data_IF_208963153651
#
_entry.id   IF_208963153651
#
_cell.length_a   1.000
_cell.length_b   1.000
_cell.length_c   1.000
_cell.angle_alpha   90.00
_cell.angle_beta   90.00
_cell.angle_gamma   90.00
#
_symmetry.space_group_name_H-M   'P 1'
#
loop_
_entity.id
_entity.type
_entity.pdbx_description
1 polymer ?
#
# COMPACT_ATOMS: atom_id res chain seq x y z
N UNK A 1 16.78 1.87 16.41
CA UNK A 1 15.97 2.33 15.65
C UNK A 1 16.58 3.89 14.41
N UNK A 2 17.28 4.83 15.38
CA UNK A 2 18.18 5.66 14.60
C UNK A 2 19.31 4.78 13.59
N UNK A 3 19.95 3.85 14.11
CA UNK A 3 21.11 3.21 12.83
C UNK A 3 20.26 2.72 11.67
N UNK A 4 18.83 2.16 11.95
CA UNK A 4 18.32 1.58 10.84
C UNK A 4 17.46 3.21 9.89
N UNK A 5 17.45 4.15 10.36
CA UNK A 5 17.13 5.24 10.02
C UNK A 5 18.17 5.88 9.03
N UNK A 6 19.01 5.95 9.09
CA UNK A 6 20.44 6.07 8.76
C UNK A 6 20.71 5.61 7.35
N UNK A 7 20.54 4.24 7.73
CA UNK A 7 20.71 3.13 6.37
C UNK A 7 19.46 3.35 5.21
N UNK A 8 18.34 3.60 5.53
CA UNK A 8 17.46 4.17 4.94
C UNK A 8 17.56 4.85 3.97
N UNK A 9 18.03 6.12 4.90
CA UNK A 9 18.43 7.51 3.96
C UNK A 9 19.58 7.53 3.22
N UNK A 10 20.46 6.79 3.59
CA UNK A 10 22.06 6.55 3.10
C UNK A 10 22.54 5.58 2.34
N UNK A 11 21.47 4.48 2.60
CA UNK A 11 21.75 3.12 2.24
C UNK A 11 23.65 2.89 2.18
N UNK A 12 23.95 3.42 3.66
CA UNK A 12 25.43 2.86 3.79
C UNK A 12 25.62 1.14 4.30
N UNK A 13 26.80 0.74 3.81
CA UNK A 13 26.43 -0.58 4.37
C UNK A 13 27.13 -0.98 5.59
N UNK A 14 27.80 0.04 6.10
CA UNK A 14 28.67 0.12 7.57
C UNK A 14 27.48 -0.24 8.23
N UNK A 15 26.37 0.81 8.08
CA UNK A 15 25.31 0.98 9.12
C UNK A 15 24.37 -0.41 9.21
N UNK A 16 24.41 -1.19 9.00
CA UNK A 16 24.20 -2.30 8.62
C UNK A 16 25.15 -3.63 9.70
N UNK A 17 26.20 -3.31 9.42
CA UNK A 17 27.22 -4.00 10.00
C UNK A 17 27.28 -3.68 11.98
N UNK A 18 27.17 -2.32 11.95
CA UNK A 18 27.03 -1.27 13.13
C UNK A 18 25.42 -1.64 13.47
N UNK A 19 24.46 -2.41 13.15
CA UNK A 19 22.98 -2.92 13.59
C UNK A 19 23.61 -4.39 13.50
N UNK A 20 24.30 -5.03 13.06
CA UNK A 20 24.50 -6.44 13.06
C UNK A 20 25.16 -6.74 14.50
N UNK A 21 26.05 -5.70 14.52
CA UNK A 21 27.02 -5.86 15.78
C UNK A 21 26.05 -5.82 16.92
N UNK A 22 25.33 -4.75 17.35
CA UNK A 22 24.53 -4.71 18.55
C UNK A 22 23.55 -5.85 18.70
N UNK A 23 22.60 -6.38 17.64
CA UNK A 23 21.98 -7.59 17.38
C UNK A 23 22.49 -9.16 18.03
N UNK A 24 23.76 -8.91 17.33
CA UNK A 24 24.75 -10.16 17.53
C UNK A 24 25.04 -9.87 18.91
N UNK A 25 24.78 -9.09 20.16
CA UNK A 25 25.15 -9.27 21.26
C UNK A 25 24.46 -9.08 22.62
N UNK A 26 22.75 -9.59 22.06
CA UNK A 26 22.20 -9.75 23.00
C UNK A 26 22.31 -11.55 22.78
N UNK A 27 21.72 -11.26 24.47
CA UNK A 27 20.83 -12.64 24.68
C UNK A 27 19.75 -12.89 24.41
N UNK A 28 19.64 -14.51 24.54
CA UNK A 28 18.26 -14.52 23.93
C UNK A 28 16.84 -14.65 24.43
N UNK A 29 16.67 -13.85 25.41
CA UNK A 29 15.52 -13.53 26.21
C UNK A 29 15.57 -11.76 25.71
N UNK A 30 16.62 -11.18 25.43
CA UNK A 30 16.71 -9.74 24.91
C UNK A 30 16.52 -9.57 23.15
N UNK A 31 16.87 -10.80 22.96
CA UNK A 31 16.44 -10.61 21.26
C UNK A 31 15.61 -11.35 20.77
N UNK A 32 14.41 -12.38 21.94
CA UNK A 32 13.33 -12.69 21.45
C UNK A 32 12.07 -11.07 22.08
N UNK A 33 12.48 -10.26 23.22
CA UNK A 33 11.82 -9.10 23.26
C UNK A 33 12.07 -8.05 22.20
N UNK A 34 13.54 -7.81 21.37
CA UNK A 34 13.76 -6.79 20.60
C UNK A 34 12.68 -7.58 19.31
N UNK A 35 12.97 -8.56 18.91
CA UNK A 35 12.19 -8.86 17.52
C UNK A 35 10.65 -9.08 17.66
N UNK A 36 9.91 -9.59 18.87
CA UNK A 36 8.60 -9.09 18.87
C UNK A 36 8.42 -7.40 19.08
N UNK A 37 9.28 -6.66 19.73
CA UNK A 37 8.98 -5.41 19.37
C UNK A 37 9.13 -4.78 18.25
N UNK A 38 10.15 -5.10 17.42
CA UNK A 38 9.97 -4.75 16.08
C UNK A 38 8.31 -5.28 15.17
N UNK A 39 8.31 -6.85 15.36
CA UNK A 39 7.06 -6.96 14.73
C UNK A 39 5.69 -6.47 15.20
N UNK A 40 5.29 -5.87 16.50
CA UNK A 40 4.31 -5.29 16.86
C UNK A 40 4.57 -3.70 16.42
N UNK A 41 5.45 -3.18 16.29
CA UNK A 41 6.01 -1.89 15.46
C UNK A 41 5.18 -1.61 14.28
N UNK A 42 5.62 -3.25 13.45
CA UNK A 42 5.38 -3.17 11.93
C UNK A 42 3.84 -3.72 11.93
N UNK A 43 3.18 -4.19 12.44
CA UNK A 43 1.97 -4.30 12.89
C UNK A 43 1.35 -2.82 12.92
N UNK A 44 1.24 -1.88 13.58
CA UNK A 44 0.93 -1.03 14.02
C UNK A 44 1.32 -0.13 13.18
N UNK A 45 2.29 0.41 12.01
CA UNK A 45 1.98 0.68 11.22
C UNK A 45 1.91 0.32 9.88
N UNK A 46 0.78 -1.14 9.68
CA UNK A 46 0.54 -1.81 9.08
C UNK A 46 -1.03 -1.08 9.06
N UNK A 47 -1.73 -1.37 10.33
CA UNK A 47 -2.96 -0.60 11.08
C UNK A 47 -3.08 0.93 10.61
N UNK A 48 -2.41 1.23 10.88
CA UNK A 48 -1.97 3.36 10.81
C UNK A 48 -2.14 3.38 9.30
N UNK A 49 -1.61 2.55 8.43
CA UNK A 49 -1.79 2.32 6.64
C UNK A 49 -2.60 2.07 6.41
N UNK A 50 -3.40 1.23 7.15
CA UNK A 50 -5.02 0.58 6.43
C UNK A 50 -5.83 1.85 6.57
N UNK A 51 -6.04 2.58 8.01
CA UNK A 51 -7.23 3.58 8.27
C UNK A 51 -6.74 5.02 7.45
N UNK A 52 -5.31 4.85 6.90
CA UNK A 52 -4.81 6.26 6.33
C UNK A 52 -5.36 6.10 4.76
N UNK A 53 -5.71 4.71 4.44
CA UNK A 53 -5.95 4.15 3.16
C UNK A 53 -7.90 4.48 3.21
N UNK A 54 -8.29 3.62 4.14
CA UNK A 54 -9.73 3.46 4.14
C UNK A 54 -9.96 5.01 4.54
N UNK A 55 -9.64 6.05 5.34
CA UNK A 55 -10.35 7.67 5.01
C UNK A 55 -9.41 8.59 4.12
N UNK A 56 -8.43 8.03 3.29
CA UNK A 56 -8.14 8.83 2.27
C UNK A 56 -9.31 9.48 1.18
N UNK A 57 -9.55 10.56 1.26
CA UNK A 57 -9.94 11.84 0.17
C UNK A 57 -9.68 10.64 -1.33
N UNK A 58 -10.85 10.51 -2.11
CA UNK A 58 -10.50 9.74 -3.45
C UNK A 58 -10.07 11.57 -4.08
N UNK A 59 -8.79 11.01 -4.91
CA UNK A 59 -8.66 12.47 -5.98
C UNK A 59 -10.07 12.83 -7.09
N UNK A 60 -10.46 13.61 -7.18
CA UNK A 60 -11.56 13.58 -8.49
C UNK A 60 -10.82 14.18 -9.72
N UNK A 61 -9.38 14.56 -9.38
CA UNK A 61 -8.62 14.95 -10.45
C UNK A 61 -7.69 13.71 -11.36
N UNK A 62 -8.33 13.13 -12.38
CA UNK A 62 -7.84 12.12 -13.24
C UNK A 62 -7.43 12.28 -14.34
N UNK A 63 -6.53 11.54 -14.86
CA UNK A 63 -5.94 11.76 -16.26
C UNK A 63 -6.55 11.58 -17.46
N UNK A 64 -7.60 10.75 -17.18
CA UNK A 64 -8.68 10.16 -17.93
C UNK A 64 -8.19 9.25 -19.27
N UNK A 65 -6.91 8.54 -18.67
CA UNK A 65 -6.50 7.31 -19.28
C UNK A 65 -6.29 6.11 -18.62
N UNK A 66 -5.60 5.24 -19.04
CA UNK A 66 -5.91 3.69 -18.62
C UNK A 66 -4.97 3.80 -17.30
N UNK A 67 -3.39 4.49 -17.02
CA UNK A 67 -2.87 4.41 -16.55
C UNK A 67 -3.44 5.02 -14.42
N UNK A 68 -4.56 5.63 -15.38
CA UNK A 68 -5.08 6.27 -13.59
C UNK A 68 -6.08 4.51 -12.96
N UNK A 69 -5.87 3.38 -13.90
CA UNK A 69 -6.57 2.06 -12.93
C UNK A 69 -5.32 2.02 -12.26
N UNK A 70 -4.56 2.28 -12.26
CA UNK A 70 -2.81 1.56 -11.85
C UNK A 70 -2.66 1.81 -10.20
N UNK A 71 -3.53 2.94 -9.56
CA UNK A 71 -3.97 3.28 -8.11
C UNK A 71 -4.84 3.43 -7.72
N UNK A 72 -5.31 2.97 -6.41
CA UNK A 72 -6.77 3.24 -5.76
C UNK A 72 -7.23 4.26 -5.31
N UNK A 73 -6.09 5.60 -5.60
CA UNK A 73 -5.66 7.11 -5.60
C UNK A 73 -7.45 7.90 -6.66
N UNK A 74 -6.99 7.05 -8.09
CA UNK A 74 -7.34 7.46 -9.11
C UNK A 74 -8.39 6.52 -9.79
N UNK A 75 -8.28 4.80 -9.91
CA UNK A 75 -8.88 4.32 -10.29
C UNK A 75 -10.62 4.41 -10.16
N UNK A 76 -11.44 4.18 -11.49
CA UNK A 76 -12.66 4.07 -10.96
C UNK A 76 -13.46 3.06 -10.66
N UNK A 77 -14.20 3.91 -9.76
CA UNK A 77 -15.50 3.55 -9.30
C UNK A 77 -16.15 2.14 -9.92
N UNK A 78 -17.60 1.54 -9.25
CA UNK A 78 -17.98 1.24 -10.29
C UNK A 78 -18.85 1.64 -10.77
N UNK A 79 -19.52 3.01 -10.64
CA UNK A 79 -20.44 3.44 -11.10
C UNK A 79 -19.42 4.33 -12.72
N UNK A 80 -18.57 4.81 -12.18
CA UNK A 80 -17.49 5.30 -13.33
C UNK A 80 -17.54 4.57 -14.40
N UNK A 81 -16.89 3.34 -14.05
CA UNK A 81 -16.69 2.31 -15.04
C UNK A 81 -17.96 1.89 -15.83
N UNK A 82 -18.96 1.75 -14.83
CA UNK A 82 -20.29 1.73 -15.83
C UNK A 82 -20.56 2.86 -16.89
N UNK A 83 -20.20 4.14 -15.98
CA UNK A 83 -20.44 5.57 -17.08
C UNK A 83 -19.46 5.46 -18.31
N UNK A 84 -18.33 4.61 -17.77
CA UNK A 84 -16.82 4.91 -19.05
C UNK A 84 -17.70 3.86 -19.88
N UNK A 85 -18.46 2.76 -19.63
CA UNK A 85 -19.20 1.60 -20.60
C UNK A 85 -19.73 1.86 -21.70
N UNK A 86 -21.01 2.68 -21.34
CA UNK A 86 -22.02 3.24 -21.51
C UNK A 86 -21.80 4.70 -22.35
N UNK A 87 -20.75 5.56 -21.86
CA UNK A 87 -20.81 7.12 -22.84
C UNK A 87 -19.59 6.74 -23.60
N UNK A 88 -18.28 6.53 -23.43
CA UNK A 88 -17.06 6.20 -24.23
C UNK A 88 -17.42 5.07 -25.13
N UNK A 89 -17.22 3.80 -24.04
CA UNK A 89 -17.31 2.45 -25.08
C UNK A 89 -18.87 2.28 -26.05
N UNK A 90 -19.88 3.03 -25.81
CA UNK A 90 -20.74 2.37 -26.13
C UNK A 90 -21.89 1.59 -26.31
N UNK A 91 -21.52 0.91 -25.20
CA UNK A 91 -22.13 -0.39 -24.97
C UNK A 91 -23.71 0.06 -24.18
N UNK A 92 -24.56 -0.80 -24.50
CA UNK A 92 -25.82 -0.47 -24.33
C UNK A 92 -25.88 -1.01 -22.84
N UNK A 93 -26.83 -0.18 -21.80
CA UNK A 93 -27.20 -0.57 -20.36
C UNK A 93 -27.28 -2.19 -20.23
N UNK A 94 -28.31 -2.71 -20.99
CA UNK A 94 -28.61 -4.28 -21.56
C UNK A 94 -27.95 -5.22 -21.37
N UNK A 95 -26.39 -4.67 -22.30
CA UNK A 95 -25.24 -5.71 -22.46
C UNK A 95 -24.47 -5.67 -21.02
N UNK A 96 -24.01 -4.78 -20.51
CA UNK A 96 -23.43 -4.56 -19.44
C UNK A 96 -23.97 -5.23 -18.46
N UNK A 97 -25.32 -5.34 -17.82
CA UNK A 97 -26.04 -5.82 -17.49
C UNK A 97 -25.57 -7.51 -17.55
N UNK A 98 -26.26 -7.63 -18.66
CA UNK A 98 -26.13 -9.56 -18.90
C UNK A 98 -25.00 -9.55 -18.79
N UNK A 99 -23.54 -8.79 -19.31
CA UNK A 99 -22.27 -9.42 -18.97
C UNK A 99 -22.01 -9.30 -17.39
N UNK A 100 -22.59 -8.25 -16.68
CA UNK A 100 -22.73 -8.61 -15.07
C UNK A 100 -23.46 -9.73 -14.30
N UNK A 101 -24.09 -10.07 -14.89
CA UNK A 101 -24.56 -11.52 -14.67
C UNK A 101 -23.61 -12.30 -14.60
N UNK A 102 -23.08 -12.84 -16.26
CA UNK A 102 -22.67 -14.02 -16.44
C UNK A 102 -20.73 -13.49 -16.35
N UNK A 103 -20.18 -12.63 -15.46
CA UNK A 103 -19.05 -12.71 -14.96
C UNK A 103 -18.47 -13.65 -13.91
#
# INVERSE_FOLDING_TARGET
YELSAEYEGKQDPRKLEELGSVLTSLDAGDSIVIAKSFSHMLNLANLAEEVQIAYRRRIKLKKGDFADEASATTESDIEETLKRLVVKLKKSPEEVFDALKNQ
#
